data_IF_524838462394
#
_entry.id   IF_524838462394
#
_cell.length_a   1.000
_cell.length_b   1.000
_cell.length_c   1.000
_cell.angle_alpha   90.00
_cell.angle_beta   90.00
_cell.angle_gamma   90.00
#
_symmetry.space_group_name_H-M   'P 1'
#
loop_
_entity.id
_entity.type
_entity.pdbx_description
1 polymer ?
#
# COMPACT_ATOMS: atom_id res chain seq x y z
N UNK A 1 -13.50 -3.87 20.15
CA UNK A 1 -12.55 -3.94 21.60
C UNK A 1 -12.06 -3.30 21.64
N UNK A 2 -11.60 -2.51 22.63
CA UNK A 2 -10.35 -1.91 22.70
C UNK A 2 -9.57 -2.21 23.93
N UNK A 3 -7.85 -2.33 23.63
CA UNK A 3 -7.38 -3.04 24.77
C UNK A 3 -5.82 -2.09 24.52
N UNK A 4 -5.42 -1.61 25.59
CA UNK A 4 -3.97 -1.37 25.80
C UNK A 4 -2.97 -2.28 26.31
N UNK A 5 -1.53 -2.09 25.48
CA UNK A 5 -0.66 -3.11 25.43
C UNK A 5 0.37 -2.51 25.30
N UNK A 6 1.20 -2.36 26.70
CA UNK A 6 2.76 -1.77 26.50
C UNK A 6 2.18 -0.14 25.95
N UNK A 7 2.75 0.77 24.91
CA UNK A 7 2.64 1.92 24.11
C UNK A 7 2.15 1.48 23.26
N UNK A 8 1.31 0.74 23.13
CA UNK A 8 -0.26 0.83 22.00
C UNK A 8 -1.27 0.46 22.22
N UNK A 9 -2.20 0.99 21.41
CA UNK A 9 -3.48 1.04 21.77
C UNK A 9 -3.65 0.14 20.64
N UNK A 10 -4.52 -0.85 20.98
CA UNK A 10 -5.59 -1.85 20.24
C UNK A 10 -6.33 -1.65 19.81
N UNK A 11 -7.34 -1.23 18.77
CA UNK A 11 -9.03 -1.11 18.72
C UNK A 11 -9.04 -1.98 17.76
N UNK A 12 -10.75 -3.31 17.60
CA UNK A 12 -10.88 -3.69 16.57
C UNK A 12 -12.13 -3.38 16.55
N UNK A 13 -12.66 -3.06 14.63
CA UNK A 13 -13.84 -2.98 13.93
C UNK A 13 -13.67 -3.59 12.89
N UNK A 14 -14.87 -4.39 13.40
CA UNK A 14 -15.23 -5.55 11.98
C UNK A 14 -14.41 -6.85 12.48
N UNK A 15 -13.39 -6.92 11.00
CA UNK A 15 -12.17 -7.74 10.89
C UNK A 15 -11.07 -7.38 10.95
N UNK A 16 -11.07 -6.41 11.33
CA UNK A 16 -9.89 -5.24 11.25
C UNK A 16 -9.37 -4.67 12.63
N UNK A 17 -8.05 -5.03 13.13
CA UNK A 17 -7.56 -4.30 13.92
C UNK A 17 -6.16 -2.45 13.38
N UNK A 18 -6.96 -2.11 14.22
CA UNK A 18 -6.08 -0.50 14.34
C UNK A 18 -5.13 -0.48 15.43
N UNK A 19 -3.55 0.15 15.09
CA UNK A 19 -3.17 0.21 16.36
C UNK A 19 -2.45 1.36 16.10
N UNK A 20 -2.22 2.01 17.55
CA UNK A 20 -2.11 3.11 17.70
C UNK A 20 -0.56 3.84 18.71
N UNK A 21 0.28 4.41 18.38
CA UNK A 21 1.35 4.40 19.40
C UNK A 21 0.41 5.53 20.36
N UNK A 22 0.67 5.42 21.90
CA UNK A 22 0.05 5.95 23.09
C UNK A 22 0.68 7.16 23.28
N UNK A 23 2.27 7.51 23.00
CA UNK A 23 3.04 8.37 23.38
C UNK A 23 2.93 9.27 22.39
N UNK A 24 3.03 8.79 21.12
CA UNK A 24 2.79 10.01 20.12
C UNK A 24 1.40 10.49 19.10
N UNK A 25 0.22 9.53 19.72
CA UNK A 25 -1.09 9.19 19.32
C UNK A 25 -1.03 8.94 17.72
N UNK A 26 0.25 8.76 17.20
CA UNK A 26 -0.04 8.35 15.57
C UNK A 26 -0.70 7.08 15.54
N UNK A 27 -0.97 6.50 14.45
CA UNK A 27 -1.66 5.76 13.84
C UNK A 27 -0.18 4.64 13.50
N UNK A 28 -0.02 3.69 14.01
CA UNK A 28 0.81 2.90 13.86
C UNK A 28 0.54 1.95 12.91
N UNK A 29 -0.46 1.59 12.42
CA UNK A 29 -0.77 0.98 11.20
C UNK A 29 -2.18 0.44 11.33
N UNK A 30 -2.71 -0.31 10.29
CA UNK A 30 -4.22 -1.12 10.01
C UNK A 30 -4.12 -2.56 9.67
N UNK A 31 -4.17 -3.78 10.47
CA UNK A 31 -3.78 -4.88 10.26
C UNK A 31 -5.29 -5.67 9.42
N UNK A 32 -5.49 -5.73 8.24
CA UNK A 32 -7.03 -6.61 8.10
C UNK A 32 -6.51 -8.21 8.07
N UNK A 33 -6.62 -9.47 8.08
CA UNK A 33 -6.47 -10.50 8.46
C UNK A 33 -7.45 -11.42 8.62
N UNK A 34 -8.76 -11.33 9.46
CA UNK A 34 -9.67 -12.26 9.73
C UNK A 34 -10.45 -12.17 8.55
N UNK A 35 -10.81 -13.17 7.97
CA UNK A 35 -12.01 -13.34 6.71
C UNK A 35 -13.63 -13.44 7.40
N UNK A 36 -13.21 -13.15 8.81
CA UNK A 36 -14.77 -12.80 9.65
C UNK A 36 -15.08 -11.75 9.88
N UNK A 37 -15.85 -11.71 11.31
CA UNK A 37 -15.46 -10.72 11.91
C UNK A 37 -14.95 -11.39 13.59
N UNK A 38 -14.01 -10.24 13.78
CA UNK A 38 -12.90 -10.32 14.96
C UNK A 38 -13.82 -10.85 15.97
N UNK A 39 -14.49 -11.61 16.63
CA UNK A 39 -15.44 -11.93 17.98
C UNK A 39 -14.46 -11.49 19.48
N UNK A 40 -13.04 -12.00 19.66
CA UNK A 40 -12.39 -11.59 20.77
C UNK A 40 -11.09 -10.66 20.32
N UNK A 41 -10.22 -10.38 21.50
CA UNK A 41 -9.25 -9.61 21.37
C UNK A 41 -8.60 -9.92 23.06
N UNK A 42 -7.33 -10.84 23.28
CA UNK A 42 -6.98 -11.13 24.42
C UNK A 42 -5.72 -10.84 24.52
N UNK A 43 -4.90 -9.74 24.79
CA UNK A 43 -3.38 -9.27 25.30
C UNK A 43 -2.91 -10.39 26.28
N UNK A 44 -1.66 -11.11 25.55
CA UNK A 44 -0.53 -11.82 26.20
C UNK A 44 0.73 -10.84 26.33
N UNK A 45 0.77 -10.65 27.82
CA UNK A 45 2.47 -10.34 28.19
C UNK A 45 2.88 -11.63 28.49
N UNK A 46 4.52 -11.82 27.55
CA UNK A 46 5.44 -12.69 27.64
C UNK A 46 6.63 -11.83 27.81
N UNK A 47 6.71 -11.36 29.01
CA UNK A 47 8.03 -10.93 29.96
C UNK A 47 8.61 -9.64 28.87
N UNK A 48 8.66 -9.85 27.65
CA UNK A 48 9.58 -9.04 26.91
C UNK A 48 8.77 -8.59 25.48
N UNK A 49 7.76 -9.20 25.01
CA UNK A 49 6.95 -8.90 23.88
C UNK A 49 5.58 -9.20 24.36
N UNK A 50 4.98 -8.12 24.11
CA UNK A 50 3.88 -7.79 23.81
C UNK A 50 3.12 -8.43 22.89
N UNK A 51 2.06 -9.35 23.16
CA UNK A 51 1.33 -9.84 21.50
C UNK A 51 -0.16 -9.92 21.83
N UNK A 52 -1.09 -9.69 21.11
CA UNK A 52 -2.44 -9.77 21.18
C UNK A 52 -2.80 -11.07 20.30
N UNK A 53 -3.74 -11.80 20.89
CA UNK A 53 -4.65 -13.01 19.84
C UNK A 53 -5.73 -12.60 19.90
N UNK A 54 -6.05 -12.59 18.71
CA UNK A 54 -7.84 -12.30 18.02
C UNK A 54 -7.79 -13.61 17.60
N UNK A 55 -9.38 -13.97 17.53
CA UNK A 55 -9.99 -15.09 17.60
C UNK A 55 -11.02 -14.63 16.61
N UNK A 56 -11.49 -14.90 15.09
CA UNK A 56 -12.23 -14.34 14.04
C UNK A 56 -13.39 -15.57 14.36
N UNK A 57 -14.70 -15.26 13.66
CA UNK A 57 -15.82 -16.14 13.41
C UNK A 57 -15.67 -17.25 12.71
N UNK A 58 -14.41 -17.19 11.69
CA UNK A 58 -13.92 -18.14 10.65
C UNK A 58 -13.54 -19.49 11.60
N UNK A 59 -13.25 -19.09 12.68
CA UNK A 59 -12.65 -20.05 13.73
C UNK A 59 -10.88 -20.33 13.96
N UNK A 60 -10.32 -19.32 13.48
CA UNK A 60 -8.91 -19.05 13.13
C UNK A 60 -8.30 -18.05 14.56
N UNK A 61 -7.42 -18.55 15.11
CA UNK A 61 -6.93 -17.51 15.94
C UNK A 61 -5.71 -16.85 15.11
N UNK A 62 -5.65 -15.65 15.14
CA UNK A 62 -4.62 -15.06 14.84
C UNK A 62 -3.84 -14.33 15.82
N UNK A 63 -2.44 -14.65 15.61
CA UNK A 63 -1.23 -14.22 16.69
C UNK A 63 -0.62 -12.35 16.13
N UNK A 64 -0.75 -11.82 17.21
CA UNK A 64 -0.28 -10.41 16.64
C UNK A 64 1.19 -10.10 17.62
N UNK A 65 2.40 -9.62 17.20
CA UNK A 65 3.48 -8.85 18.15
C UNK A 65 3.76 -7.49 17.62
N UNK A 66 4.19 -6.69 17.93
CA UNK A 66 4.43 -5.59 17.82
C UNK A 66 5.63 -5.61 16.55
N UNK A 67 6.61 -6.47 16.16
CA UNK A 67 7.69 -6.67 15.35
C UNK A 67 6.88 -6.95 14.01
N UNK A 68 5.61 -7.37 13.72
CA UNK A 68 4.74 -8.26 12.70
C UNK A 68 4.04 -6.73 12.43
N UNK A 69 3.86 -5.49 13.02
CA UNK A 69 3.10 -4.13 12.56
C UNK A 69 4.21 -3.46 11.77
N UNK A 70 5.42 -3.77 12.76
CA UNK A 70 6.24 -3.22 11.49
C UNK A 70 6.81 -3.47 10.47
N UNK A 71 7.03 -4.66 10.14
CA UNK A 71 6.72 -5.65 8.83
C UNK A 71 5.60 -5.67 7.93
N UNK A 72 4.26 -5.36 8.45
CA UNK A 72 2.85 -4.76 7.75
C UNK A 72 2.86 -3.65 7.53
N UNK A 73 3.24 -2.96 8.00
CA UNK A 73 3.04 -0.75 8.15
C UNK A 73 4.28 -0.56 6.92
N UNK A 74 5.54 -1.02 6.95
CA UNK A 74 6.40 -1.02 5.54
C UNK A 74 6.03 -1.78 4.32
N UNK A 75 5.24 -2.88 4.74
CA UNK A 75 5.03 -3.07 3.17
C UNK A 75 3.67 -2.27 2.60
N UNK A 76 2.75 -2.20 3.81
CA UNK A 76 1.84 -1.33 2.83
C UNK A 76 2.51 0.12 2.10
N UNK A 77 3.39 0.87 3.11
CA UNK A 77 3.73 1.84 2.40
C UNK A 77 4.87 1.30 1.36
N UNK A 78 5.32 1.04 1.46
CA UNK A 78 6.05 0.26 -0.18
C UNK A 78 4.93 -0.13 -1.25
N UNK A 79 4.28 -0.41 -0.96
CA UNK A 79 3.01 -1.10 -2.05
C UNK A 79 2.32 0.33 -2.80
N UNK A 80 2.21 1.50 -1.35
CA UNK A 80 1.61 2.64 -2.53
C UNK A 80 2.77 3.58 -2.91
N UNK A 81 3.99 3.67 -2.82
CA UNK A 81 5.01 4.24 -3.48
C UNK A 81 5.07 3.35 -4.47
N UNK A 82 5.13 2.30 -4.84
CA UNK A 82 5.05 1.79 -5.92
C UNK A 82 4.10 1.91 -7.38
N UNK A 83 2.63 1.92 -6.59
CA UNK A 83 2.03 2.10 -7.38
C UNK A 83 2.34 3.76 -7.74
N UNK A 84 2.66 4.32 -6.98
CA UNK A 84 2.40 6.14 -7.34
C UNK A 84 3.29 6.58 -8.63
N UNK A 85 4.75 5.43 -8.12
CA UNK A 85 5.91 5.63 -9.06
C UNK A 85 5.17 4.75 -10.55
N UNK A 86 4.75 3.60 -10.56
CA UNK A 86 4.31 3.45 -12.01
C UNK A 86 3.16 4.00 -12.30
N UNK A 87 2.46 5.18 -11.78
CA UNK A 87 1.28 6.32 -12.45
C UNK A 87 2.35 7.04 -13.11
N UNK A 88 3.34 7.49 -12.24
CA UNK A 88 4.56 8.03 -13.32
C UNK A 88 5.08 7.84 -14.72
N UNK A 89 5.52 6.16 -14.42
CA UNK A 89 6.24 6.01 -15.19
C UNK A 89 4.95 5.39 -16.62
N UNK A 90 4.48 5.42 -16.20
CA UNK A 90 2.84 4.97 -17.31
C UNK A 90 2.75 6.36 -17.85
N UNK A 91 2.72 7.74 -17.28
CA UNK A 91 2.24 8.99 -17.62
C UNK A 91 3.83 9.34 -18.79
N UNK A 92 5.09 9.45 -18.17
CA UNK A 92 6.26 9.28 -19.31
C UNK A 92 6.36 8.66 -20.29
N UNK A 93 5.43 7.47 -20.28
CA UNK A 93 5.65 6.94 -21.42
C UNK A 93 4.65 7.18 -22.55
N UNK A 94 3.50 7.56 -22.21
CA UNK A 94 2.21 8.18 -22.74
C UNK A 94 2.53 9.27 -23.61
N UNK A 95 3.73 10.30 -23.07
CA UNK A 95 4.52 11.34 -23.55
C UNK A 95 5.09 11.58 -24.36
N UNK A 96 6.05 10.30 -24.25
CA UNK A 96 7.30 9.63 -24.96
C UNK A 96 6.80 9.31 -26.37
N UNK A 97 5.30 8.51 -26.16
CA UNK A 97 5.12 7.91 -27.31
C UNK A 97 4.34 8.85 -28.40
N UNK A 98 3.66 10.09 -27.88
CA UNK A 98 3.21 10.90 -28.51
C UNK A 98 3.95 11.84 -29.38
N UNK A 99 5.13 12.39 -28.46
CA UNK A 99 6.14 12.39 -29.12
C UNK A 99 6.74 12.07 -30.26
N UNK A 100 7.11 10.73 -30.16
CA UNK A 100 8.07 9.82 -31.20
C UNK A 100 6.84 9.58 -32.36
N UNK A 101 5.35 9.47 -32.03
CA UNK A 101 4.15 9.89 -33.43
C UNK A 101 4.37 11.19 -33.79
N UNK A 102 4.24 12.54 -33.48
CA UNK A 102 4.74 13.37 -33.96
C UNK A 102 6.13 13.91 -34.74
N UNK A 103 7.18 13.17 -34.44
CA UNK A 103 8.17 13.03 -34.78
C UNK A 103 8.35 12.42 -36.28
N UNK A 104 7.19 11.28 -36.47
CA UNK A 104 7.25 10.13 -37.55
C UNK A 104 6.41 10.85 -38.38
N UNK A 105 5.27 11.78 -37.86
CA UNK A 105 4.65 12.53 -38.83
C UNK A 105 4.80 13.39 -39.40
N UNK A 106 5.90 14.81 -38.85
CA UNK A 106 6.72 15.35 -39.32
C UNK A 106 7.92 14.83 -40.46
N UNK A 107 8.34 13.55 -40.15
CA UNK A 107 9.38 13.41 -40.76
C UNK A 107 8.50 12.64 -42.29
N UNK A 108 7.77 12.07 -42.03
CA UNK A 108 6.31 11.86 -43.56
C UNK A 108 6.07 13.21 -44.75
N UNK A 109 5.47 14.17 -43.34
CA UNK A 109 5.44 15.78 -44.20
C UNK A 109 6.86 16.08 -44.62
N UNK A 110 8.21 15.78 -44.14
CA UNK A 110 9.30 16.33 -44.79
C UNK A 110 9.31 15.74 -46.30
N UNK A 111 9.37 14.38 -46.26
CA UNK A 111 9.47 13.55 -47.70
C UNK A 111 8.39 13.94 -48.38
N UNK A 112 6.97 14.25 -48.84
CA UNK A 112 6.36 14.65 -49.68
C UNK A 112 6.79 16.26 -49.93
N UNK A 113 7.21 16.86 -49.29
CA UNK A 113 7.66 18.02 -49.71
C UNK A 113 9.12 18.30 -50.20
N UNK A 114 9.62 17.27 -50.05
CA UNK A 114 10.92 16.86 -50.80
C UNK A 114 10.82 15.95 -52.27
N UNK A 115 9.77 15.44 -52.30
CA UNK A 115 9.88 14.39 -53.29
C UNK A 115 8.51 15.78 -54.36
N UNK A 116 7.92 16.66 -54.00
CA UNK A 116 7.20 17.79 -54.59
C UNK A 116 8.16 18.70 -55.49
N UNK A 117 9.35 19.00 -54.76
CA UNK A 117 10.08 19.93 -54.96
C UNK A 117 10.94 19.05 -56.08
N UNK A 118 11.57 18.09 -56.00
CA UNK A 118 12.52 17.65 -57.35
C UNK A 118 12.00 16.95 -58.41
N UNK A 119 10.13 17.24 -58.63
CA UNK A 119 9.56 16.56 -59.42
C UNK A 119 9.07 18.22 -60.71
N UNK A 120 9.61 19.47 -60.11
CA UNK A 120 9.51 20.91 -60.64
C UNK A 120 10.65 20.95 -61.68
#
# INVERSE_FOLDING_TARGET
ALKLVGSHLWAVCFATIFVWDTETFEPHGQMAKHDGYIVDLAPVHQSLVSSIWTVGNEGGIKIWTAESLYSGALRIQQTQEIADLEHEVRRAQEDANATRKRSVALQAQLSEVSDERDAV
#
